data_IF_729896807849
#
_entry.id   IF_729896807849
#
_cell.length_a   1.000
_cell.length_b   1.000
_cell.length_c   1.000
_cell.angle_alpha   90.00
_cell.angle_beta   90.00
_cell.angle_gamma   90.00
#
_symmetry.space_group_name_H-M   'P 1'
#
loop_
_entity.id
_entity.type
_entity.pdbx_description
1 polymer ?
#
# COMPACT_ATOMS: atom_id res chain seq x y z
N UNK A 1 19.79 -9.80 -5.88
CA UNK A 1 18.17 -9.23 -6.25
C UNK A 1 17.29 -10.25 -6.71
N UNK A 2 16.14 -10.53 -6.41
CA UNK A 2 15.30 -11.11 -6.89
C UNK A 2 14.30 -10.44 -7.56
N UNK A 3 14.50 -10.72 -8.89
CA UNK A 3 13.55 -10.12 -9.76
C UNK A 3 12.46 -11.31 -10.71
N UNK A 4 11.21 -10.37 -10.69
CA UNK A 4 10.52 -11.47 -11.50
C UNK A 4 10.11 -10.63 -12.57
N UNK A 5 9.11 -11.06 -13.48
CA UNK A 5 8.64 -10.93 -14.55
C UNK A 5 7.55 -10.79 -14.78
N UNK A 6 6.66 -9.55 -15.49
CA UNK A 6 5.22 -9.52 -16.17
C UNK A 6 4.81 -10.23 -16.93
N UNK A 7 3.65 -11.70 -16.51
CA UNK A 7 3.43 -12.21 -17.32
C UNK A 7 1.89 -11.39 -17.42
N UNK A 8 1.44 -10.91 -17.39
CA UNK A 8 -0.38 -11.18 -17.81
C UNK A 8 -0.50 -9.32 -16.95
N UNK A 9 -0.92 -8.69 -17.69
CA UNK A 9 -2.01 -7.43 -17.28
C UNK A 9 -3.38 -7.09 -18.05
N UNK A 10 -4.20 -7.24 -16.74
CA UNK A 10 -5.45 -6.88 -17.43
C UNK A 10 -5.78 -5.46 -15.84
N UNK A 11 -6.22 -4.62 -16.79
CA UNK A 11 -6.60 -3.34 -16.01
C UNK A 11 -5.66 -3.33 -14.82
N UNK A 12 -5.90 -3.27 -13.70
CA UNK A 12 -4.96 -2.89 -12.68
C UNK A 12 -4.39 -4.05 -12.23
N UNK A 13 -4.64 -5.37 -12.42
CA UNK A 13 -4.03 -6.85 -12.18
C UNK A 13 -3.35 -6.84 -12.85
N UNK A 14 -1.99 -7.30 -12.18
CA UNK A 14 -0.61 -7.81 -13.05
C UNK A 14 -0.12 -9.25 -12.20
N UNK A 15 -0.33 -10.02 -13.22
CA UNK A 15 0.67 -11.02 -12.98
C UNK A 15 1.99 -11.31 -13.33
N UNK A 16 2.86 -11.37 -12.04
CA UNK A 16 4.57 -11.22 -12.22
C UNK A 16 4.58 -12.50 -11.74
N UNK A 17 5.78 -13.21 -12.54
CA UNK A 17 5.98 -14.60 -11.89
C UNK A 17 7.88 -14.59 -11.71
N UNK A 18 7.87 -15.62 -10.58
CA UNK A 18 8.92 -15.15 -9.64
C UNK A 18 9.65 -16.60 -9.97
N UNK A 19 10.99 -16.85 -9.68
CA UNK A 19 11.86 -17.63 -9.15
C UNK A 19 11.36 -18.74 -7.91
N UNK A 20 11.00 -19.93 -8.00
CA UNK A 20 9.84 -20.76 -6.83
C UNK A 20 10.67 -20.45 -5.81
N UNK A 21 11.99 -20.10 -5.57
CA UNK A 21 12.80 -20.00 -3.95
C UNK A 21 12.82 -18.56 -3.74
N UNK A 22 12.23 -17.83 -4.38
CA UNK A 22 11.74 -16.16 -4.28
C UNK A 22 10.51 -15.79 -4.34
N UNK A 23 9.64 -16.52 -3.94
CA UNK A 23 8.10 -15.95 -3.99
C UNK A 23 7.18 -15.10 -3.06
N UNK A 24 7.20 -13.61 -3.58
CA UNK A 24 6.73 -12.42 -2.86
C UNK A 24 5.51 -12.98 -1.47
N UNK A 25 5.53 -12.65 -0.83
CA UNK A 25 4.54 -12.62 0.08
C UNK A 25 3.01 -11.77 -0.14
N UNK A 26 2.42 -12.56 0.52
CA UNK A 26 0.73 -11.65 0.43
C UNK A 26 1.03 -10.37 0.83
N UNK A 27 0.61 -9.13 0.39
CA UNK A 27 0.94 -7.77 0.64
C UNK A 27 2.24 -7.07 0.65
N UNK A 28 3.25 -7.83 0.09
CA UNK A 28 4.23 -7.20 -0.17
C UNK A 28 4.18 -6.20 -1.60
N UNK A 29 4.66 -5.40 -1.25
CA UNK A 29 5.34 -4.25 -2.09
C UNK A 29 6.28 -4.83 -3.45
N UNK A 30 5.75 -5.15 -4.83
CA UNK A 30 6.57 -5.07 -6.14
C UNK A 30 6.98 -3.70 -7.03
N UNK A 31 8.08 -3.71 -7.22
CA UNK A 31 8.30 -2.27 -7.94
C UNK A 31 8.46 -2.72 -9.36
N UNK A 32 7.74 -2.08 -10.40
CA UNK A 32 8.26 -2.02 -11.66
C UNK A 32 9.22 -1.53 -11.86
N UNK A 33 10.67 -2.10 -12.51
CA UNK A 33 12.19 -1.48 -12.83
C UNK A 33 11.71 0.30 -13.51
N UNK A 34 11.11 -0.62 -14.76
CA UNK A 34 11.56 0.71 -15.72
C UNK A 34 10.47 1.86 -15.40
N UNK A 35 9.07 1.43 -15.04
CA UNK A 35 7.84 2.07 -14.98
C UNK A 35 8.21 3.31 -13.73
N UNK A 36 8.65 2.32 -12.53
CA UNK A 36 8.60 2.86 -11.37
C UNK A 36 7.31 2.27 -10.56
N UNK A 37 6.48 1.89 -10.95
CA UNK A 37 4.90 1.96 -10.96
C UNK A 37 5.07 0.88 -9.38
N UNK A 38 4.50 0.78 -8.39
CA UNK A 38 4.10 0.03 -7.27
C UNK A 38 3.17 -0.78 -7.40
N UNK A 39 3.28 -2.09 -7.17
CA UNK A 39 2.48 -3.02 -7.16
C UNK A 39 2.45 -4.13 -5.28
N UNK A 40 1.03 -4.21 -5.44
CA UNK A 40 0.83 -5.05 -4.03
C UNK A 40 0.54 -6.23 -4.22
N UNK A 41 0.69 -7.48 -3.77
CA UNK A 41 1.00 -9.23 -4.03
C UNK A 41 -0.59 -8.96 -3.21
N UNK A 42 -1.51 -9.37 -3.84
CA UNK A 42 -2.85 -9.80 -3.23
C UNK A 42 -2.73 -11.56 -3.33
N UNK A 43 -2.22 -12.40 -4.32
CA UNK A 43 -2.53 -13.27 -3.89
C UNK A 43 -1.57 -14.14 -4.73
N UNK A 44 -1.42 -15.09 -4.33
CA UNK A 44 0.09 -16.10 -4.49
C UNK A 44 -0.97 -17.61 -5.73
N UNK A 45 -0.29 -17.57 -6.73
CA UNK A 45 -1.42 -18.06 -7.68
C UNK A 45 -0.99 -19.46 -7.61
N UNK A 46 0.45 -20.09 -7.30
CA UNK A 46 0.96 -20.95 -7.28
C UNK A 46 2.27 -20.99 -8.79
N UNK A 47 3.20 -22.00 -8.67
CA UNK A 47 4.33 -22.41 -9.31
C UNK A 47 5.19 -20.34 -9.63
N UNK A 48 5.49 -20.30 -9.09
CA UNK A 48 5.94 -18.74 -9.02
C UNK A 48 5.19 -17.50 -9.51
N UNK A 49 4.08 -17.75 -9.79
CA UNK A 49 2.92 -16.66 -10.00
C UNK A 49 2.33 -15.99 -9.06
N UNK A 50 2.24 -14.56 -8.92
CA UNK A 50 1.75 -14.06 -7.81
C UNK A 50 1.14 -12.64 -8.69
N UNK A 51 0.00 -12.72 -8.20
CA UNK A 51 -1.27 -11.72 -8.47
C UNK A 51 -1.22 -10.70 -7.53
N UNK A 52 -1.37 -9.16 -8.25
CA UNK A 52 -0.95 -7.84 -7.67
C UNK A 52 -1.93 -7.01 -8.05
N UNK A 53 -1.77 -6.07 -7.66
CA UNK A 53 -2.78 -4.93 -7.95
C UNK A 53 -1.80 -3.39 -8.39
N UNK A 54 -2.13 -2.56 -9.00
CA UNK A 54 -0.85 -1.84 -9.04
C UNK A 54 -1.74 -0.64 -8.26
N UNK A 55 -0.91 0.32 -8.01
CA UNK A 55 -1.38 1.39 -7.01
C UNK A 55 -1.09 2.54 -7.62
N UNK A 56 -1.09 2.70 -8.84
CA UNK A 56 -1.10 3.46 -9.75
C UNK A 56 -1.58 3.65 -11.07
N UNK A 57 -1.06 4.22 -12.29
CA UNK A 57 -1.51 4.42 -13.52
C UNK A 57 -0.83 3.22 -13.91
N UNK A 58 -1.35 1.51 -14.96
CA UNK A 58 -0.87 0.92 -15.73
C UNK A 58 -0.31 1.29 -17.19
N UNK A 59 -0.31 2.37 -17.67
CA UNK A 59 -0.07 2.71 -18.70
C UNK A 59 1.27 2.57 -18.99
N UNK A 60 1.52 2.46 -20.26
CA UNK A 60 3.05 1.95 -20.37
C UNK A 60 3.69 0.77 -20.36
N UNK A 61 2.67 -0.15 -18.89
CA UNK A 61 3.68 -1.63 -18.76
C UNK A 61 2.83 -2.60 -19.70
N UNK A 62 3.97 -3.32 -19.97
CA UNK A 62 4.10 -4.32 -20.46
C UNK A 62 4.63 -5.62 -20.29
N UNK A 63 4.22 -6.72 -21.07
CA UNK A 63 4.74 -7.92 -20.35
C UNK A 63 5.93 -7.95 -20.42
N UNK A 64 7.04 -9.10 -19.80
CA UNK A 64 8.01 -8.73 -19.45
C UNK A 64 8.83 -8.10 -19.24
N UNK A 65 8.00 -6.76 -18.83
CA UNK A 65 9.04 -5.75 -17.74
C UNK A 65 9.54 -6.67 -16.41
N UNK A 66 10.54 -6.23 -15.78
CA UNK A 66 10.97 -6.87 -15.01
C UNK A 66 10.35 -5.87 -13.47
N UNK A 67 10.05 -7.01 -12.23
CA UNK A 67 9.93 -6.48 -11.04
C UNK A 67 10.80 -7.14 -10.17
N UNK A 68 11.11 -5.74 -9.28
CA UNK A 68 11.84 -6.44 -7.90
C UNK A 68 10.92 -6.31 -6.74
N UNK A 69 11.49 -7.00 -5.79
CA UNK A 69 10.87 -7.58 -4.56
C UNK A 69 11.19 -6.06 -3.33
N UNK A 70 10.35 -5.55 -2.85
CA UNK A 70 11.24 -4.75 -1.57
C UNK A 70 10.94 -5.49 -0.60
N UNK A 71 10.85 -7.12 -0.45
CA UNK A 71 10.62 -7.37 1.16
C UNK A 71 10.01 -7.09 2.09
N UNK A 72 8.98 -5.79 1.72
CA UNK A 72 8.28 -5.52 2.75
C UNK A 72 6.72 -4.85 2.22
N UNK A 73 6.39 -4.80 3.59
CA UNK A 73 4.29 -3.56 2.56
C UNK A 73 4.76 -2.51 2.53
N UNK A 74 3.74 -2.18 1.67
CA UNK A 74 3.50 -0.80 1.31
C UNK A 74 3.53 0.12 2.95
N UNK A 75 4.24 1.05 2.71
CA UNK A 75 4.64 2.05 4.27
C UNK A 75 4.26 3.01 4.46
N UNK A 76 4.09 4.16 5.19
CA UNK A 76 3.78 5.28 5.12
C UNK A 76 3.92 6.35 6.38
N UNK A 77 4.40 7.16 5.64
CA UNK A 77 4.57 8.43 7.24
C UNK A 77 3.79 8.40 8.02
N UNK A 78 3.73 8.56 9.32
CA UNK A 78 3.01 8.78 10.55
C UNK A 78 3.64 9.75 11.41
N UNK A 79 2.83 9.98 12.40
CA UNK A 79 3.40 10.96 13.14
C UNK A 79 2.76 12.05 13.31
N UNK A 80 3.49 13.57 14.39
CA UNK A 80 2.65 14.58 13.51
C UNK A 80 3.10 15.47 12.66
N UNK A 81 4.01 15.16 12.00
CA UNK A 81 4.82 15.26 11.09
C UNK A 81 3.79 15.51 9.65
N UNK A 82 2.97 14.31 9.60
CA UNK A 82 1.91 14.49 8.58
C UNK A 82 0.15 15.38 8.99
N UNK A 83 0.09 15.58 9.79
CA UNK A 83 -0.97 16.49 10.44
C UNK A 83 -0.98 18.01 9.10
N UNK A 84 -2.17 18.02 8.80
CA UNK A 84 -2.25 18.60 7.52
C UNK A 84 -1.77 18.31 6.60
N UNK A 85 -1.29 17.38 6.05
CA UNK A 85 -0.71 16.67 5.05
C UNK A 85 -1.59 15.85 4.25
N UNK A 86 -1.60 15.95 2.73
CA UNK A 86 -2.27 15.56 1.82
C UNK A 86 -0.94 14.75 1.00
N UNK A 87 -1.28 13.10 1.36
CA UNK A 87 -0.64 12.09 0.65
C UNK A 87 -0.97 11.10 0.06
N UNK A 88 -0.66 10.65 -1.35
CA UNK A 88 -1.08 9.47 -1.76
C UNK A 88 -1.11 8.06 -1.44
N UNK A 89 -1.63 6.94 -1.59
CA UNK A 89 -1.59 5.20 -1.19
C UNK A 89 0.09 5.18 -1.03
N UNK A 90 1.05 6.10 -1.45
CA UNK A 90 2.69 5.40 -0.94
C UNK A 90 2.96 6.03 -0.08
N UNK A 91 2.65 7.17 0.08
CA UNK A 91 3.05 8.15 0.86
C UNK A 91 3.77 9.22 0.71
N UNK A 92 3.67 9.34 -0.65
CA UNK A 92 3.85 10.69 -1.25
C UNK A 92 3.12 12.06 -1.32
N UNK A 93 3.88 12.95 -0.96
CA UNK A 93 2.81 13.95 -0.72
C UNK A 93 2.49 14.81 -2.12
N UNK A 94 1.62 14.88 -2.19
CA UNK A 94 0.54 15.29 -3.24
C UNK A 94 -0.21 16.82 -3.02
N UNK A 95 0.48 17.57 -2.07
CA UNK A 95 -0.29 18.81 -1.48
C UNK A 95 0.63 20.32 -1.73
N UNK A 96 1.63 19.88 -3.02
CA UNK A 96 2.65 20.84 -2.76
C UNK A 96 3.67 21.76 -2.05
N UNK A 97 3.20 20.96 -0.85
CA UNK A 97 4.03 21.70 0.67
C UNK A 97 5.19 20.77 0.63
N UNK A 98 6.11 20.31 -0.27
CA UNK A 98 7.18 19.59 -0.04
C UNK A 98 7.51 18.46 1.00
N UNK A 99 8.64 17.79 0.69
CA UNK A 99 8.25 16.31 0.95
C UNK A 99 7.84 16.36 2.65
N UNK A 100 7.39 15.09 3.22
CA UNK A 100 6.99 14.37 4.42
C UNK A 100 7.92 14.06 5.18
N UNK A 101 8.26 14.24 6.26
CA UNK A 101 9.37 13.84 6.84
C UNK A 101 9.43 12.25 7.41
N UNK A 102 10.64 11.24 6.70
CA UNK A 102 10.39 9.66 6.62
C UNK A 102 10.79 8.78 7.82
N UNK A 103 10.88 9.94 8.93
CA UNK A 103 11.53 9.32 10.58
C UNK A 103 10.82 8.29 11.16
N UNK A 104 9.59 8.67 10.58
CA UNK A 104 8.17 7.09 11.14
C UNK A 104 7.61 7.05 9.85
N UNK A 105 7.98 5.43 9.99
CA UNK A 105 6.53 5.09 8.59
C UNK A 105 6.07 3.64 9.52
N UNK A 106 4.88 3.61 8.73
CA UNK A 106 4.09 2.39 9.46
C UNK A 106 3.32 1.81 8.45
N UNK A 107 3.49 0.60 8.01
CA UNK A 107 2.75 -0.78 7.39
C UNK A 107 1.54 -0.47 7.08
N UNK A 108 0.73 -0.28 5.84
CA UNK A 108 -1.05 0.45 5.86
C UNK A 108 -1.61 -1.18 6.13
N UNK A 109 -1.06 -2.40 5.95
CA UNK A 109 -1.82 -3.86 6.57
C UNK A 109 -1.33 -3.90 7.94
N UNK A 110 -1.84 -3.42 8.91
CA UNK A 110 -1.91 -3.54 10.57
C UNK A 110 -2.72 -4.67 11.05
N UNK A 111 -2.56 -5.33 12.15
CA UNK A 111 -3.81 -6.00 13.12
C UNK A 111 -4.22 -4.76 14.33
N UNK A 112 -5.33 -4.82 14.23
CA UNK A 112 -6.18 -3.75 15.18
C UNK A 112 -5.72 -4.01 16.11
N UNK A 113 -5.90 -2.61 16.97
CA UNK A 113 -4.71 -2.62 18.26
C UNK A 113 -5.61 -4.01 19.38
N UNK A 114 -5.44 -4.65 20.42
CA UNK A 114 -5.29 -5.58 21.48
C UNK A 114 -6.50 -4.85 22.32
N UNK A 115 -7.16 -5.57 22.89
CA UNK A 115 -8.27 -4.90 23.96
C UNK A 115 -7.71 -4.54 25.25
N UNK A 116 -6.25 -4.69 25.37
CA UNK A 116 -5.43 -4.11 26.32
C UNK A 116 -4.72 -3.21 25.96
N UNK A 117 -4.89 -2.67 24.91
CA UNK A 117 -3.74 -1.11 24.36
C UNK A 117 -5.01 -0.51 23.51
N UNK A 118 -6.40 -0.85 24.27
CA UNK A 118 -7.34 0.92 23.86
C UNK A 118 -7.60 1.32 25.11
N UNK A 119 -7.59 2.58 24.53
CA UNK A 119 -8.05 3.94 25.64
C UNK A 119 -9.67 3.44 26.00
N UNK A 120 -10.09 3.60 27.56
CA UNK A 120 -11.19 3.74 27.89
C UNK A 120 -12.22 4.95 27.93
N UNK A 121 -11.19 6.31 26.85
CA UNK A 121 -11.38 6.95 27.35
C UNK A 121 -12.74 7.28 26.34
N UNK A 122 -13.76 8.12 26.55
CA UNK A 122 -14.65 8.02 25.15
C UNK A 122 -14.50 9.26 24.89
N UNK A 123 -13.26 9.41 23.90
CA UNK A 123 -13.10 10.76 23.14
C UNK A 123 -13.93 10.72 21.76
N UNK A 124 -14.25 11.48 21.35
CA UNK A 124 -15.24 12.00 20.15
C UNK A 124 -14.19 12.14 19.07
N UNK A 125 -13.75 11.24 17.93
CA UNK A 125 -12.87 11.50 17.05
C UNK A 125 -13.78 12.55 15.73
N UNK A 126 -13.67 13.65 16.13
CA UNK A 126 -14.04 14.69 14.92
C UNK A 126 -13.47 14.33 13.76
N UNK A 127 -14.16 13.36 12.28
CA UNK A 127 -13.55 13.53 11.04
C UNK A 127 -13.93 14.91 10.14
N UNK A 128 -14.74 15.97 10.69
CA UNK A 128 -14.57 16.59 9.73
C UNK A 128 -15.86 16.52 8.21
N UNK A 129 -16.15 14.69 8.37
CA UNK A 129 -16.79 14.46 7.24
C UNK A 129 -18.41 14.68 7.83
N UNK A 130 -19.51 15.67 7.36
CA UNK A 130 -20.66 15.75 8.04
C UNK A 130 -21.27 14.41 8.22
N UNK A 131 -21.51 13.94 6.73
CA UNK A 131 -22.54 12.35 6.62
C UNK A 131 -22.02 11.46 7.75
N UNK A 132 -20.79 11.21 7.96
CA UNK A 132 -19.95 10.29 8.84
C UNK A 132 -19.92 10.31 10.66
N UNK A 133 -19.96 12.09 10.90
CA UNK A 133 -20.03 12.36 12.29
C UNK A 133 -21.08 12.90 12.70
N UNK A 134 -21.97 12.68 11.22
CA UNK A 134 -24.09 12.61 11.79
C UNK A 134 -24.65 11.33 12.31
N UNK A 135 -24.02 9.90 11.40
CA UNK A 135 -24.53 9.13 11.70
C UNK A 135 -23.86 8.17 12.94
N UNK A 136 -21.77 8.39 12.60
CA UNK A 136 -21.24 8.15 14.48
C UNK A 136 -22.45 8.29 15.47
N UNK A 137 -22.85 9.66 15.48
CA UNK A 137 -23.67 10.64 16.56
C UNK A 137 -25.19 10.10 16.59
N UNK A 138 -25.75 9.32 15.87
CA UNK A 138 -27.00 8.67 15.55
C UNK A 138 -26.77 7.03 16.11
N UNK A 139 -25.76 6.39 16.33
CA UNK A 139 -25.38 5.01 16.95
C UNK A 139 -25.22 4.68 18.15
N UNK A 140 -25.01 6.07 18.70
CA UNK A 140 -25.01 5.67 20.32
C UNK A 140 -26.38 6.24 21.21
#
# INVERSE_FOLDING_TARGET
>A
MSNGLVTQIIGAVIDVEFEKNNIPQVYEAIKITDTGTVLEVQQQLGDGIVRAIAMGTTEGLKRGLTAERTNAPISVPVGEKTLGRIMDVLGNPIDECGPIGEDEQMPIHRKPPSYMDQSLSDDLLETGIKVIDLILSLIH
#
